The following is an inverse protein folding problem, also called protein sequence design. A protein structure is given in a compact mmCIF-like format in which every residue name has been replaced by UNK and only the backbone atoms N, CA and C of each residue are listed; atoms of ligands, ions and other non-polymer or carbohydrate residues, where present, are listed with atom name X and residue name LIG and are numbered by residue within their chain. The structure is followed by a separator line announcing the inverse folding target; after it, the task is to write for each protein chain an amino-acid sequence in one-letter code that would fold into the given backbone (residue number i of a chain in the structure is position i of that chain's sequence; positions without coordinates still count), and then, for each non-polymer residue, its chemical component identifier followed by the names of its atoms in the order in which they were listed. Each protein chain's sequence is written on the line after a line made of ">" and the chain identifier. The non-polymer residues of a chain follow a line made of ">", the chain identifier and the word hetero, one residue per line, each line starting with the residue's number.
data_IF_192219238326
#
_entry.id   IF_192219238326
#
_cell.length_a   1.000
_cell.length_b   1.000
_cell.length_c   1.000
_cell.angle_alpha   90.00
_cell.angle_beta   90.00
_cell.angle_gamma   90.00
#
_symmetry.space_group_name_H-M   'P 1'
#
loop_
_entity.id
_entity.type
_entity.pdbx_description
1 polymer ?
#
# COMPACT_ATOMS: atom_id res chain seq x y z
N UNK A 1 -1.72 16.11 -31.52
CA UNK A 1 -1.16 15.24 -31.10
C UNK A 1 -1.07 13.74 -31.99
N UNK A 2 0.33 13.75 -32.35
CA UNK A 2 0.85 12.61 -33.44
C UNK A 2 1.05 11.46 -32.19
N UNK A 3 0.34 10.47 -32.12
CA UNK A 3 0.23 8.91 -31.74
C UNK A 3 1.74 8.54 -32.11
N UNK A 4 2.57 8.64 -31.12
CA UNK A 4 4.14 8.06 -31.52
C UNK A 4 3.97 6.67 -31.59
N UNK A 5 5.11 5.29 -32.48
CA UNK A 5 5.27 4.20 -32.43
C UNK A 5 5.32 3.83 -30.79
N UNK A 6 4.59 2.36 -30.77
CA UNK A 6 4.81 2.03 -29.83
C UNK A 6 6.56 1.90 -29.00
N UNK A 7 7.58 1.67 -30.56
CA UNK A 7 8.86 1.46 -29.96
C UNK A 7 9.42 2.69 -29.78
N UNK A 8 8.69 4.24 -29.59
CA UNK A 8 9.57 5.16 -29.27
C UNK A 8 8.67 5.58 -27.95
N UNK A 9 7.69 4.81 -27.80
CA UNK A 9 7.14 4.94 -26.08
C UNK A 9 7.47 4.12 -25.28
N UNK A 10 8.50 2.98 -25.73
CA UNK A 10 9.04 1.93 -25.02
C UNK A 10 10.14 2.67 -24.44
N UNK A 11 11.21 2.89 -25.28
CA UNK A 11 12.39 3.39 -25.55
C UNK A 11 12.07 4.73 -24.55
N UNK A 12 11.36 5.34 -24.17
CA UNK A 12 10.94 6.73 -23.33
C UNK A 12 10.66 6.57 -22.42
N UNK A 13 10.33 4.97 -22.20
CA UNK A 13 9.52 4.07 -20.68
C UNK A 13 10.88 4.34 -20.11
N UNK A 14 11.93 3.19 -20.96
CA UNK A 14 13.35 3.02 -20.63
C UNK A 14 14.13 4.13 -20.05
N UNK A 15 14.20 5.13 -20.71
CA UNK A 15 15.41 6.61 -20.59
C UNK A 15 14.69 7.01 -19.00
N UNK A 16 12.81 7.71 -19.28
CA UNK A 16 12.34 8.02 -18.07
C UNK A 16 12.61 7.11 -16.86
N UNK A 17 12.92 5.94 -16.63
CA UNK A 17 13.36 5.08 -15.39
C UNK A 17 14.82 5.37 -15.51
N UNK A 18 15.56 5.27 -16.43
CA UNK A 18 17.08 5.62 -15.96
C UNK A 18 16.90 7.05 -15.03
N UNK A 19 16.82 7.87 -15.93
CA UNK A 19 16.56 8.97 -15.31
C UNK A 19 16.40 8.86 -14.01
N UNK A 20 14.89 8.80 -13.58
CA UNK A 20 14.78 8.69 -12.26
C UNK A 20 15.74 7.82 -10.74
N UNK A 21 15.97 6.73 -11.60
CA UNK A 21 16.54 5.73 -10.95
C UNK A 21 17.92 6.69 -10.42
N UNK A 22 18.78 7.36 -11.65
CA UNK A 22 20.12 8.29 -11.16
C UNK A 22 20.16 9.29 -10.18
N UNK A 23 18.41 10.03 -10.29
CA UNK A 23 18.12 11.33 -9.46
C UNK A 23 17.94 10.89 -8.11
N UNK A 24 17.16 9.67 -7.92
CA UNK A 24 16.97 9.50 -6.74
C UNK A 24 18.04 9.00 -5.59
N UNK A 25 18.97 8.05 -6.41
CA UNK A 25 20.33 7.48 -5.99
C UNK A 25 21.17 7.91 -5.79
N UNK A 26 21.24 9.34 -6.71
CA UNK A 26 22.43 10.30 -6.63
C UNK A 26 21.92 11.08 -5.21
N UNK A 27 21.00 11.49 -5.16
CA UNK A 27 20.05 12.27 -3.92
C UNK A 27 20.30 11.64 -2.93
N UNK A 28 20.29 9.95 -2.69
CA UNK A 28 20.55 9.25 -1.65
C UNK A 28 22.15 9.17 -1.26
N UNK A 29 22.95 9.25 -2.36
CA UNK A 29 24.19 9.12 -1.98
C UNK A 29 25.15 10.76 -1.70
N UNK A 30 24.41 11.87 -2.18
CA UNK A 30 25.23 13.39 -1.59
C UNK A 30 24.13 14.01 -0.72
N UNK A 31 23.00 13.83 -0.14
CA UNK A 31 22.25 14.28 0.63
C UNK A 31 22.41 13.11 1.87
N UNK A 32 22.85 13.65 2.84
CA UNK A 32 22.45 13.26 4.43
C UNK A 32 21.28 13.09 5.20
N UNK A 33 20.15 14.04 4.36
CA UNK A 33 18.85 14.27 4.74
C UNK A 33 17.86 13.44 4.14
N UNK A 34 17.21 12.75 5.35
CA UNK A 34 16.21 11.31 4.86
C UNK A 34 15.08 12.45 4.13
N UNK A 35 14.09 13.61 4.43
CA UNK A 35 13.44 13.90 3.90
C UNK A 35 13.29 14.82 2.44
N UNK A 36 14.50 15.38 2.57
CA UNK A 36 15.33 15.91 1.45
C UNK A 36 15.11 15.51 0.39
N UNK A 37 15.70 13.58 0.54
CA UNK A 37 15.98 13.00 -0.71
C UNK A 37 14.72 12.29 -1.57
N UNK A 38 13.51 11.75 -0.16
CA UNK A 38 12.32 11.49 -0.42
C UNK A 38 11.51 12.73 -1.29
N UNK A 39 11.62 14.05 -0.59
CA UNK A 39 11.10 15.21 -2.00
C UNK A 39 11.93 15.09 -2.84
N UNK A 40 13.05 14.87 -3.31
CA UNK A 40 13.22 15.19 -4.28
C UNK A 40 13.13 13.57 -5.55
N UNK A 41 13.05 12.39 -4.55
CA UNK A 41 12.45 11.38 -5.40
C UNK A 41 10.79 11.75 -5.86
N UNK A 42 10.59 12.45 -5.16
CA UNK A 42 8.90 12.25 -5.25
C UNK A 42 8.50 13.15 -6.30
N UNK A 43 9.45 14.75 -6.76
CA UNK A 43 9.50 15.48 -7.63
C UNK A 43 9.53 14.90 -9.00
N UNK A 44 10.82 14.29 -8.84
CA UNK A 44 11.67 13.47 -10.07
C UNK A 44 10.45 12.49 -10.88
N UNK A 45 9.76 11.32 -10.25
CA UNK A 45 8.74 10.29 -10.12
C UNK A 45 7.34 11.40 -11.09
N UNK A 46 6.72 12.57 -10.22
CA UNK A 46 5.93 13.06 -10.64
C UNK A 46 6.12 13.96 -12.02
N UNK A 47 7.59 14.26 -12.15
CA UNK A 47 7.54 14.95 -13.60
C UNK A 47 7.74 13.78 -14.88
N UNK A 48 8.48 13.13 -14.50
CA UNK A 48 8.28 11.76 -15.52
C UNK A 48 7.35 10.85 -15.78
N UNK A 49 6.23 10.74 -14.56
CA UNK A 49 5.12 10.57 -14.91
C UNK A 49 4.12 11.54 -15.92
N UNK A 50 4.40 12.54 -15.37
CA UNK A 50 3.66 13.77 -16.25
C UNK A 50 4.13 13.64 -17.83
N UNK A 51 5.40 13.66 -18.00
CA UNK A 51 5.47 13.35 -19.35
C UNK A 51 5.25 12.25 -20.19
N UNK A 52 5.32 11.12 -19.45
CA UNK A 52 4.57 9.87 -19.89
C UNK A 52 3.73 10.21 -20.48
N UNK A 53 2.33 10.63 -19.51
CA UNK A 53 0.70 10.63 -19.58
C UNK A 53 0.50 11.77 -20.76
N UNK A 54 1.58 12.53 -20.65
CA UNK A 54 1.26 14.01 -21.74
C UNK A 54 1.44 13.56 -23.02
N UNK A 55 2.55 12.77 -23.36
CA UNK A 55 2.96 12.16 -24.72
C UNK A 55 2.25 10.97 -25.06
N UNK A 56 2.09 9.91 -24.32
CA UNK A 56 1.33 8.47 -24.66
C UNK A 56 -0.15 8.64 -24.71
N UNK A 57 -0.96 9.35 -24.35
CA UNK A 57 -2.35 9.77 -24.34
C UNK A 57 -3.36 8.48 -23.49
N UNK A 58 -2.05 7.54 -22.75
CA UNK A 58 -2.33 6.29 -22.12
C UNK A 58 -1.95 5.81 -20.90
N UNK A 59 -2.46 5.43 -19.63
CA UNK A 59 -2.14 5.00 -18.26
C UNK A 59 -1.11 3.79 -18.54
N UNK A 60 -0.80 3.06 -19.97
CA UNK A 60 -0.35 2.12 -19.98
C UNK A 60 1.53 2.48 -19.96
N UNK A 61 2.43 2.90 -20.73
CA UNK A 61 3.21 3.49 -20.08
C UNK A 61 3.93 4.04 -18.69
N UNK A 62 2.53 4.54 -18.27
CA UNK A 62 2.68 4.70 -16.68
C UNK A 62 3.06 3.41 -15.87
N UNK A 63 1.93 2.38 -16.16
CA UNK A 63 2.44 1.39 -15.43
C UNK A 63 3.41 0.64 -15.90
N UNK A 64 3.94 0.35 -17.03
CA UNK A 64 5.34 -0.18 -17.48
C UNK A 64 6.60 0.82 -16.77
N UNK A 65 6.73 1.92 -16.41
CA UNK A 65 7.68 3.04 -16.49
C UNK A 65 7.57 2.47 -14.31
N UNK A 66 6.79 1.97 -13.94
CA UNK A 66 5.94 2.35 -12.50
C UNK A 66 6.94 0.86 -11.92
N UNK A 67 6.32 -0.14 -12.55
CA UNK A 67 7.10 -1.33 -12.51
C UNK A 67 8.33 -1.83 -12.45
N UNK A 68 8.64 -0.98 -13.55
CA UNK A 68 10.61 -1.37 -13.92
C UNK A 68 11.26 0.02 -13.10
N UNK A 69 10.51 0.94 -12.60
CA UNK A 69 11.18 1.79 -11.37
C UNK A 69 10.83 0.93 -10.10
N UNK A 70 9.86 0.18 -9.07
CA UNK A 70 10.02 -0.29 -8.60
C UNK A 70 10.83 -1.48 -8.36
N UNK A 71 11.12 -2.63 -9.37
CA UNK A 71 12.23 -3.46 -9.24
C UNK A 71 13.28 -3.46 -9.27
N UNK A 72 13.29 -2.21 -10.34
CA UNK A 72 15.05 -1.68 -9.92
C UNK A 72 15.40 -1.33 -8.66
N UNK A 73 14.75 -0.56 -8.18
CA UNK A 73 15.07 0.10 -7.06
C UNK A 73 14.62 -0.82 -5.53
N UNK A 74 14.01 -1.92 -6.05
CA UNK A 74 14.36 -3.20 -5.02
C UNK A 74 15.21 -3.83 -5.28
N UNK A 75 15.50 -4.03 -6.44
CA UNK A 75 17.32 -4.80 -6.70
C UNK A 75 18.08 -4.01 -5.90
N UNK A 76 18.24 -2.89 -5.99
CA UNK A 76 19.13 -1.81 -5.33
C UNK A 76 19.45 -1.80 -3.95
N UNK A 77 18.20 -1.82 -3.43
CA UNK A 77 17.86 -2.38 -1.88
C UNK A 77 18.68 -3.75 -1.36
N UNK A 78 17.37 -4.97 -1.96
CA UNK A 78 18.46 -5.95 -1.32
C UNK A 78 19.94 -6.12 -1.81
N UNK A 79 20.29 -5.82 -2.89
CA UNK A 79 21.85 -6.06 -3.33
C UNK A 79 22.82 -4.81 -2.13
N UNK A 80 22.09 -4.03 -1.51
CA UNK A 80 22.57 -2.95 -0.03
C UNK A 80 22.17 -4.05 0.76
N UNK A 81 21.36 -4.45 1.06
CA UNK A 81 20.75 -5.30 2.73
C UNK A 81 22.41 -6.14 3.11
N UNK A 82 22.90 -6.62 2.47
CA UNK A 82 24.11 -7.16 3.20
C UNK A 82 24.92 -6.30 4.12
N UNK A 83 24.97 -6.43 5.17
CA UNK A 83 25.73 -5.31 6.32
C UNK A 83 27.51 -6.11 6.06
N UNK A 84 28.01 -5.62 4.95
CA UNK A 84 29.19 -5.36 4.42
C UNK A 84 29.58 -4.33 4.45
N UNK A 85 30.64 -4.29 5.50
CA UNK A 85 31.48 -2.42 5.27
C UNK A 85 32.00 -1.85 4.27
N UNK A 86 32.08 -2.60 3.75
CA UNK A 86 32.68 -2.04 2.04
C UNK A 86 31.47 -1.91 1.15
N UNK A 87 30.39 -1.78 1.41
CA UNK A 87 28.87 -1.46 0.12
C UNK A 87 29.15 0.40 -0.23
N UNK A 88 28.65 0.29 -1.58
CA UNK A 88 29.16 1.73 -2.06
C UNK A 88 27.79 2.47 -1.66
N UNK A 89 26.47 1.59 -1.46
CA UNK A 89 25.47 2.47 -0.97
C UNK A 89 25.18 1.74 0.71
N UNK A 90 25.10 2.31 1.65
CA UNK A 90 25.08 1.74 3.47
C UNK A 90 23.34 1.62 3.19
N UNK A 91 23.21 0.71 3.50
CA UNK A 91 21.92 0.32 3.90
C UNK A 91 21.00 1.26 4.97
N UNK A 92 19.72 1.85 4.64
CA UNK A 92 19.28 2.75 5.52
C UNK A 92 18.10 2.81 5.32
N UNK A 93 17.20 2.91 6.04
CA UNK A 93 15.67 2.91 6.63
C UNK A 93 15.14 3.85 5.05
N UNK A 94 16.14 5.01 4.47
CA UNK A 94 15.84 5.79 3.78
C UNK A 94 15.38 5.16 2.19
N UNK A 95 16.10 3.99 2.09
CA UNK A 95 16.03 3.39 0.49
C UNK A 95 14.67 2.55 0.74
N UNK A 96 13.81 2.22 1.90
CA UNK A 96 12.99 1.62 2.25
C UNK A 96 11.21 2.74 1.36
N UNK A 97 11.63 4.26 2.04
CA UNK A 97 11.11 5.41 1.69
C UNK A 97 11.03 5.71 0.27
N UNK A 98 12.38 5.16 -0.42
CA UNK A 98 12.15 5.32 -2.03
C UNK A 98 11.17 4.37 -2.37
N UNK A 99 11.31 3.13 -2.12
CA UNK A 99 10.44 2.03 -2.66
C UNK A 99 9.06 2.57 -2.34
N UNK A 100 8.62 3.15 -0.93
CA UNK A 100 7.44 2.98 -1.13
C UNK A 100 7.16 4.59 -1.93
N UNK A 101 7.87 5.87 -1.89
CA UNK A 101 7.69 6.46 -3.03
C UNK A 101 7.46 6.32 -4.36
N UNK A 102 8.29 5.60 -4.63
CA UNK A 102 7.91 5.07 -6.44
C UNK A 102 6.94 4.07 -6.42
N UNK A 103 5.85 3.92 -5.13
CA UNK A 103 4.55 3.00 -5.62
C UNK A 103 3.48 4.17 -5.15
N UNK A 104 3.85 5.09 -4.36
CA UNK A 104 2.71 5.68 -3.98
C UNK A 104 2.42 6.94 -5.25
N UNK A 105 3.54 7.84 -4.96
CA UNK A 105 3.58 8.66 -6.03
C UNK A 105 3.01 8.67 -7.53
N UNK A 106 3.38 7.74 -8.00
CA UNK A 106 2.59 7.26 -9.38
C UNK A 106 1.41 6.99 -9.51
N UNK A 107 0.57 6.51 -8.27
CA UNK A 107 -0.44 5.83 -7.88
C UNK A 107 -1.47 6.77 -7.71
N UNK A 108 -1.24 7.92 -6.22
CA UNK A 108 -1.40 9.18 -6.36
C UNK A 108 -1.80 10.43 -7.52
N UNK A 109 -0.38 10.54 -8.14
CA UNK A 109 -0.46 11.39 -9.19
C UNK A 109 -1.65 10.97 -10.18
N UNK A 110 -1.53 9.31 -10.42
CA UNK A 110 -2.56 9.54 -11.76
C UNK A 110 -3.45 9.35 -11.23
N UNK A 111 -4.25 9.15 -10.19
CA UNK A 111 -5.56 8.80 -9.76
C UNK A 111 -6.46 10.19 -9.54
N UNK A 112 -5.22 10.98 -9.17
CA UNK A 112 -5.58 12.40 -8.86
C UNK A 112 -5.56 13.19 -10.41
N UNK A 113 -4.91 12.52 -11.87
CA UNK A 113 -5.11 13.04 -12.77
C UNK A 113 -6.28 12.50 -13.68
N UNK A 114 -6.78 11.52 -13.29
CA UNK A 114 -8.04 10.61 -13.33
C UNK A 114 -9.01 11.15 -13.17
N UNK A 115 -8.97 11.63 -11.90
CA UNK A 115 -10.33 12.65 -11.00
C UNK A 115 -10.93 13.54 -11.31
N UNK A 116 -9.82 14.44 -12.00
CA UNK A 116 -9.62 16.18 -13.15
C UNK A 116 -9.55 15.77 -14.38
N UNK A 117 -9.68 14.71 -14.90
CA UNK A 117 -9.80 14.28 -16.36
C UNK A 117 -11.20 14.27 -16.98
N UNK A 118 -11.96 15.13 -17.02
CA UNK A 118 -13.74 15.20 -17.92
C UNK A 118 -13.56 14.29 -19.29
N UNK A 119 -12.41 14.55 -19.86
CA UNK A 119 -12.80 14.39 -21.29
C UNK A 119 -12.40 13.04 -21.68
N UNK A 120 -12.22 11.93 -21.12
CA UNK A 120 -11.42 10.90 -21.31
C UNK A 120 -10.63 10.59 -22.33
N UNK A 121 -9.80 11.56 -21.97
CA UNK A 121 -8.78 12.13 -22.80
C UNK A 121 -7.37 10.45 -23.13
N UNK A 122 -7.68 10.35 -21.55
CA UNK A 122 -6.58 9.54 -21.36
C UNK A 122 -7.01 8.19 -21.14
N UNK A 123 -7.24 7.11 -22.01
CA UNK A 123 -7.69 6.16 -21.88
C UNK A 123 -6.71 4.37 -20.84
N UNK A 124 -7.07 3.71 -19.94
CA UNK A 124 -6.76 2.86 -19.71
C UNK A 124 -6.16 2.62 -17.95
N UNK A 125 -7.45 3.70 -17.53
CA UNK A 125 -6.89 3.85 -16.47
C UNK A 125 -7.40 2.59 -15.40
N UNK A 126 -8.29 2.45 -15.65
CA UNK A 126 -8.55 0.84 -14.79
C UNK A 126 -7.40 -0.27 -14.47
N UNK A 127 -6.77 -0.44 -15.74
CA UNK A 127 -6.21 -1.11 -15.69
C UNK A 127 -4.54 -0.65 -15.17
N UNK A 128 -4.53 0.34 -15.69
CA UNK A 128 -3.14 1.12 -14.51
C UNK A 128 -3.50 1.06 -12.71
N UNK A 129 -4.35 1.38 -12.60
CA UNK A 129 -4.63 1.00 -11.20
C UNK A 129 -4.83 -0.33 -10.77
N UNK A 130 -5.56 -1.38 -11.49
CA UNK A 130 -5.47 -3.04 -11.28
C UNK A 130 -3.72 -3.51 -10.88
N UNK A 131 -3.30 -3.17 -11.59
CA UNK A 131 -1.85 -3.78 -11.98
C UNK A 131 -0.82 -3.12 -11.06
N UNK A 132 -1.07 -1.87 -10.76
CA UNK A 132 -0.14 -0.99 -10.18
C UNK A 132 -0.76 -1.68 -7.82
N UNK A 133 -1.92 -1.86 -8.03
CA UNK A 133 -2.76 -2.65 -6.77
C UNK A 133 -1.97 -4.00 -6.75
N UNK A 134 -2.21 -4.78 -7.53
CA UNK A 134 -1.55 -6.03 -7.94
C UNK A 134 -0.26 -5.70 -7.29
N UNK A 135 0.55 -5.39 -7.90
CA UNK A 135 2.28 -5.08 -7.18
C UNK A 135 2.04 -4.86 -5.59
N UNK A 136 1.12 -3.91 -5.32
CA UNK A 136 0.73 -3.48 -3.64
C UNK A 136 0.56 -4.89 -2.95
N UNK A 137 -0.49 -5.47 -3.42
CA UNK A 137 -0.78 -6.84 -2.55
C UNK A 137 0.05 -7.61 -2.64
N UNK A 138 0.87 -8.14 -3.86
CA UNK A 138 1.84 -8.86 -3.44
C UNK A 138 3.08 -8.10 -2.54
N UNK A 139 3.35 -7.30 -2.51
CA UNK A 139 4.63 -6.69 -1.63
C UNK A 139 4.02 -6.85 -0.05
N UNK A 140 2.37 -6.06 0.01
CA UNK A 140 1.89 -6.71 1.34
C UNK A 140 1.68 -7.64 1.99
N UNK A 141 1.41 -8.79 1.36
CA UNK A 141 1.27 -10.33 1.62
C UNK A 141 2.55 -10.44 2.20
N UNK A 142 3.97 -10.56 1.68
CA UNK A 142 4.59 -10.57 1.94
C UNK A 142 5.35 -9.95 3.53
N UNK A 143 4.83 -8.72 3.04
CA UNK A 143 5.05 -8.45 4.45
C UNK A 143 4.42 -8.54 5.64
N UNK A 144 3.07 -9.13 5.67
CA UNK A 144 2.48 -9.73 6.44
C UNK A 144 2.90 -11.16 7.38
N UNK A 145 3.37 -12.05 5.72
CA UNK A 145 3.75 -12.92 6.73
C UNK A 145 4.91 -12.77 7.16
N UNK A 146 6.00 -12.00 6.98
CA UNK A 146 7.18 -11.84 7.16
C UNK A 146 7.16 -11.35 8.93
N UNK A 147 5.78 -10.46 9.29
CA UNK A 147 5.68 -9.88 9.88
C UNK A 147 4.68 -10.84 11.45
N UNK A 148 3.67 -12.04 10.87
CA UNK A 148 3.19 -12.78 11.37
C UNK A 148 4.28 -13.98 11.81
N UNK A 149 4.70 -14.71 10.78
CA UNK A 149 5.48 -15.74 11.21
C UNK A 149 7.33 -15.24 11.69
N UNK A 150 7.61 -14.08 11.00
CA UNK A 150 9.53 -14.08 11.77
C UNK A 150 9.49 -14.05 13.39
N UNK A 151 10.52 -14.52 14.27
CA UNK A 151 10.65 -14.47 15.68
C UNK A 151 11.34 -13.22 15.72
N UNK A 152 12.06 -12.43 15.52
CA UNK A 152 12.44 -11.27 15.69
C UNK A 152 11.85 -9.83 14.90
N UNK A 153 10.97 -10.19 14.19
CA UNK A 153 10.20 -9.03 13.20
C UNK A 153 9.81 -7.77 13.76
N UNK A 154 9.41 -8.55 15.20
CA UNK A 154 7.95 -6.37 15.99
C UNK A 154 8.99 -6.67 17.28
N UNK A 155 10.63 -6.53 17.55
CA UNK A 155 10.86 -7.05 18.82
C UNK A 155 10.40 -5.55 19.35
N UNK A 156 9.56 -4.28 19.28
CA UNK A 156 8.80 -3.57 19.78
C UNK A 156 7.43 -4.19 20.98
N UNK A 157 6.41 -4.81 19.90
CA UNK A 157 5.50 -5.48 19.89
C UNK A 157 5.47 -6.56 20.91
N UNK A 158 6.94 -7.83 20.36
CA UNK A 158 6.98 -8.47 21.46
C UNK A 158 7.41 -9.09 22.74
N UNK A 159 8.19 -7.70 23.11
CA UNK A 159 9.03 -7.49 24.40
C UNK A 159 7.93 -8.19 25.77
N UNK A 160 7.09 -7.93 25.33
CA UNK A 160 6.26 -8.31 26.84
C UNK A 160 5.65 -9.58 26.45
N UNK A 161 5.51 -10.52 25.77
CA UNK A 161 4.79 -10.88 25.72
C UNK A 161 5.04 -12.84 26.33
N UNK A 162 4.06 -13.06 27.03
CA UNK A 162 4.21 -14.52 27.52
C UNK A 162 4.56 -15.55 27.09
N UNK A 163 4.75 -16.82 27.45
CA UNK A 163 4.72 -17.68 26.08
C UNK A 163 3.59 -18.64 26.84
N UNK A 164 2.66 -18.16 26.85
CA UNK A 164 1.32 -18.81 27.12
C UNK A 164 0.25 -18.90 25.50
N UNK A 165 -0.60 -19.57 25.40
CA UNK A 165 -1.73 -19.55 24.72
C UNK A 165 -2.77 -18.27 25.47
N UNK A 166 -3.11 -17.69 24.56
CA UNK A 166 -4.41 -16.70 25.18
C UNK A 166 -5.55 -16.61 24.50
N UNK A 167 -6.40 -17.11 24.92
CA UNK A 167 -7.77 -17.06 24.83
C UNK A 167 -8.98 -16.38 25.18
N UNK A 168 -8.36 -15.12 26.04
CA UNK A 168 -8.87 -14.57 26.55
C UNK A 168 -9.47 -12.97 26.07
N UNK A 169 -9.96 -12.71 26.01
CA UNK A 169 -10.43 -11.61 24.92
C UNK A 169 -9.87 -10.38 25.93
N UNK A 170 -8.93 -9.00 25.10
CA UNK A 170 -8.49 -7.80 25.81
C UNK A 170 -7.74 -8.68 26.84
N UNK A 171 -7.29 -9.55 26.98
CA UNK A 171 -6.56 -9.68 28.33
C UNK A 171 -4.51 -8.69 27.92
N UNK A 172 -4.33 -9.11 26.74
CA UNK A 172 -2.85 -8.27 26.60
C UNK A 172 -3.15 -6.59 26.68
N UNK A 173 -4.30 -6.35 26.25
CA UNK A 173 -4.66 -4.79 26.06
C UNK A 173 -4.74 -4.64 28.09
N UNK A 174 -5.25 -5.86 28.70
CA UNK A 174 -5.47 -5.13 29.93
C UNK A 174 -4.22 -5.19 30.67
N UNK A 175 -3.27 -6.45 30.57
CA UNK A 175 -1.92 -5.82 31.11
C UNK A 175 -1.40 -4.69 30.50
N UNK A 176 -1.58 -4.30 29.68
CA UNK A 176 -0.62 -3.08 28.83
C UNK A 176 -1.30 -2.00 29.79
N UNK A 177 -2.50 -2.03 29.75
CA UNK A 177 -2.90 -0.72 30.72
C UNK A 177 -2.47 -0.78 32.25
N UNK A 178 -2.18 -2.18 32.96
CA UNK A 178 -2.03 -2.38 33.95
C UNK A 178 -0.39 -1.72 34.28
N UNK A 179 0.21 -2.33 33.21
CA UNK A 179 2.04 -1.54 33.28
C UNK A 179 2.01 -0.70 33.22
N UNK A 180 0.98 0.55 32.60
CA UNK A 180 0.33 1.35 32.41
C UNK A 180 0.71 2.55 34.22
N UNK A 181 -0.70 1.67 34.40
CA UNK A 181 -0.76 2.21 35.77
C UNK A 181 0.17 1.94 36.63
N UNK A 182 1.40 0.90 36.71
CA UNK A 182 2.10 0.66 37.55
C UNK A 182 3.86 1.68 36.70
N UNK A 183 3.45 2.57 36.22
CA UNK A 183 4.75 3.75 35.82
C UNK A 183 5.82 2.24 34.84
N UNK A 184 5.34 1.57 34.56
CA UNK A 184 6.25 0.83 33.79
C UNK A 184 6.43 0.75 32.30
N UNK A 185 5.38 1.26 31.94
CA UNK A 185 5.32 1.79 30.53
C UNK A 185 4.35 2.38 30.08
N UNK A 186 5.26 4.02 29.16
CA UNK A 186 4.41 4.92 28.48
C UNK A 186 3.09 4.85 27.86
N UNK A 187 2.51 5.59 27.76
CA UNK A 187 1.13 5.70 27.05
C UNK A 187 1.40 5.27 25.25
N UNK A 188 2.57 5.95 25.21
CA UNK A 188 3.00 5.68 24.09
C UNK A 188 3.18 4.16 23.45
N UNK A 189 3.48 3.15 24.04
CA UNK A 189 3.40 1.96 23.36
C UNK A 189 2.35 1.40 23.58
N UNK A 190 1.38 1.68 24.36
CA UNK A 190 -0.51 0.80 24.58
C UNK A 190 -0.51 1.37 23.38
N UNK A 191 -0.73 2.89 22.63
CA UNK A 191 -0.99 3.54 21.34
C UNK A 191 -0.27 2.35 20.10
N UNK A 192 1.02 2.65 19.77
CA UNK A 192 1.93 2.04 19.02
C UNK A 192 0.98 0.52 19.14
N UNK A 193 0.78 0.08 19.88
CA UNK A 193 0.25 -1.85 19.57
C UNK A 193 -0.98 -1.30 19.41
N UNK A 194 -1.85 -0.92 19.90
CA UNK A 194 -3.40 -0.91 19.25
C UNK A 194 -3.25 -0.25 18.05
N UNK A 195 -2.61 0.82 17.93
CA UNK A 195 -2.50 1.44 15.80
C UNK A 195 -1.84 0.26 14.82
N UNK A 196 -0.37 -0.23 15.81
CA UNK A 196 0.27 -0.75 15.18
C UNK A 196 -0.66 -2.23 14.58
N UNK A 197 -1.33 -2.77 15.00
CA UNK A 197 -2.17 -4.01 15.23
C UNK A 197 -3.10 -3.68 13.85
N UNK A 198 -3.95 -2.73 14.20
CA UNK A 198 -4.95 -2.20 13.91
C UNK A 198 -5.03 -1.67 12.14
N UNK A 199 -3.75 -0.81 11.93
CA UNK A 199 -3.21 -0.56 10.67
C UNK A 199 -2.88 -1.32 9.40
N UNK A 200 -2.32 -2.07 10.13
CA UNK A 200 -1.80 -3.46 9.12
C UNK A 200 -2.95 -3.96 8.70
N UNK A 201 -4.11 -3.91 8.95
CA UNK A 201 -5.27 -4.80 8.77
C UNK A 201 -5.87 -3.73 7.44
N UNK A 202 -5.82 -2.65 7.45
CA UNK A 202 -6.38 -1.41 6.76
C UNK A 202 -6.53 -2.03 5.50
N UNK A 203 -5.21 -2.20 4.05
CA UNK A 203 -4.93 -1.80 3.03
C UNK A 203 -5.77 -3.46 2.77
N UNK A 204 -5.42 -4.37 3.81
CA UNK A 204 -6.57 -5.85 3.30
C UNK A 204 -8.14 -5.08 3.74
N UNK A 205 -9.06 -4.31 4.12
CA UNK A 205 -10.32 -3.90 4.25
C UNK A 205 -10.73 -3.46 3.09
N UNK A 206 -9.55 -2.25 2.35
CA UNK A 206 -9.74 -1.65 1.73
C UNK A 206 -10.21 -2.19 0.32
N UNK A 207 -9.34 -3.46 0.14
CA UNK A 207 -9.04 -3.76 -0.82
C UNK A 207 -10.13 -5.33 -1.13
N UNK A 208 -10.29 -5.68 -0.21
CA UNK A 208 -11.27 -6.92 -0.41
C UNK A 208 -12.99 -6.25 0.07
N UNK A 209 -13.26 -5.24 -0.17
CA UNK A 209 -14.74 -3.91 0.05
C UNK A 209 -14.53 -3.90 -1.79
N UNK A 210 -13.55 -3.15 -2.10
CA UNK A 210 -13.30 -3.22 -3.39
C UNK A 210 -13.34 -4.42 -4.53
N UNK A 211 -13.28 -5.32 -4.20
CA UNK A 211 -13.65 -6.50 -4.99
C UNK A 211 -14.95 -7.62 -4.65
N UNK A 212 -15.32 -7.19 -3.46
CA UNK A 212 -16.68 -7.18 -3.74
C UNK A 212 -17.56 -6.40 -3.50
N UNK A 213 -17.36 -5.40 -4.27
CA UNK A 213 -18.34 -4.43 -4.37
C UNK A 213 -19.51 -4.43 -4.63
N UNK A 214 -19.48 -5.99 -5.66
CA UNK A 214 -21.15 -5.81 -6.63
C UNK A 214 -21.51 -7.04 -5.76
N UNK A 215 -21.39 -7.06 -4.65
CA UNK A 215 -21.82 -8.19 -3.39
C UNK A 215 -22.78 -7.96 -2.04
N UNK A 216 -23.76 -8.95 -1.98
CA UNK A 216 -24.55 -8.27 -0.59
C UNK A 216 -23.49 -7.60 0.48
N UNK A 217 -24.05 -6.81 1.51
CA UNK A 217 -23.48 -6.41 2.38
C UNK A 217 -22.97 -6.96 3.57
N UNK A 218 -23.41 -8.65 3.83
CA UNK A 218 -23.60 -9.26 4.31
C UNK A 218 -22.14 -10.60 4.12
N UNK A 219 -21.91 -10.13 2.62
CA UNK A 219 -21.10 -11.01 1.96
C UNK A 219 -19.36 -9.89 2.49
N UNK A 220 -19.55 -8.84 1.92
CA UNK A 220 -18.61 -7.90 2.55
C UNK A 220 -18.15 -7.91 3.94
N UNK A 221 -19.17 -8.00 4.57
CA UNK A 221 -18.92 -7.94 6.21
C UNK A 221 -18.35 -9.64 6.88
N UNK A 222 -18.37 -10.66 6.25
CA UNK A 222 -18.10 -12.13 6.29
C UNK A 222 -16.67 -12.00 5.92
N UNK A 223 -16.20 -11.29 4.69
CA UNK A 223 -15.03 -11.48 3.96
C UNK A 223 -14.46 -10.64 4.29
N UNK A 224 -14.21 -9.76 5.68
CA UNK A 224 -13.47 -9.13 6.44
C UNK A 224 -12.59 -9.89 7.54
N UNK A 225 -13.48 -11.01 7.93
CA UNK A 225 -12.99 -12.04 8.87
C UNK A 225 -12.25 -13.03 7.93
N UNK A 226 -12.47 -13.64 6.55
CA UNK A 226 -11.81 -14.41 6.04
C UNK A 226 -10.19 -14.60 5.99
N UNK A 227 -9.28 -13.62 5.81
CA UNK A 227 -8.02 -13.58 6.09
C UNK A 227 -7.28 -13.48 7.55
N UNK A 228 -8.17 -12.43 8.26
CA UNK A 228 -7.57 -12.88 10.07
C UNK A 228 -7.66 -14.47 10.23
N UNK A 229 -8.91 -14.85 10.51
CA UNK A 229 -9.15 -16.32 10.38
C UNK A 229 -7.77 -17.20 9.58
N UNK A 230 -7.94 -16.86 8.72
CA UNK A 230 -6.77 -17.96 8.10
C UNK A 230 -5.42 -17.62 8.75
N UNK A 231 -5.01 -16.03 9.08
CA UNK A 231 -3.45 -16.23 9.66
C UNK A 231 -3.56 -16.93 10.84
N UNK A 232 -4.73 -16.81 12.08
CA UNK A 232 -4.76 -17.08 12.94
C UNK A 232 -4.67 -18.97 13.00
N UNK A 233 -5.51 -19.24 12.13
CA UNK A 233 -5.41 -20.72 11.85
C UNK A 233 -4.35 -21.37 11.65
N UNK A 234 -3.40 -20.79 10.57
CA UNK A 234 -2.34 -21.10 10.21
C UNK A 234 -1.43 -21.32 11.70
N UNK A 235 -1.11 -19.63 12.14
CA UNK A 235 -0.29 -19.39 13.25
C UNK A 235 -0.85 -20.88 14.44
N UNK A 236 -2.22 -20.92 14.09
CA UNK A 236 -2.39 -22.40 16.04
C UNK A 236 -1.74 -23.13 15.44
N UNK A 237 -1.21 -23.62 14.22
CA UNK A 237 -0.97 -24.65 13.74
C UNK A 237 1.05 -25.04 13.91
N UNK A 238 1.64 -23.70 13.62
CA UNK A 238 2.65 -23.61 13.41
C UNK A 238 3.86 -22.92 14.35
N UNK A 239 2.78 -21.92 14.67
CA UNK A 239 3.26 -21.37 16.13
C UNK A 239 2.51 -21.39 17.31
N UNK A 240 1.88 -22.40 17.96
CA UNK A 240 0.56 -22.12 19.05
C UNK A 240 0.73 -21.03 19.86
N UNK A 241 2.11 -20.81 20.32
CA UNK A 241 2.28 -19.79 21.51
C UNK A 241 1.85 -18.33 21.37
N UNK A 242 1.63 -18.01 19.63
CA UNK A 242 1.41 -16.92 18.96
C UNK A 242 0.06 -16.56 18.44
N UNK A 243 -1.20 -17.82 18.83
CA UNK A 243 -2.66 -17.58 18.40
C UNK A 243 -3.65 -16.43 20.14
N UNK A 244 -3.68 -15.88 18.81
CA UNK A 244 -4.24 -14.73 20.27
C UNK A 244 -5.51 -14.42 20.01
N UNK A 245 -6.67 -14.37 20.88
CA UNK A 245 -8.34 -13.51 19.69
C UNK A 245 -8.20 -12.04 19.71
N UNK A 246 -7.05 -11.46 20.48
CA UNK A 246 -7.32 -10.00 19.95
C UNK A 246 -6.64 -9.72 19.09
N UNK A 247 -5.96 -10.31 18.18
CA UNK A 247 -5.74 -10.44 17.01
C UNK A 247 -6.56 -10.39 15.60
N UNK A 248 -7.93 -11.32 15.93
CA UNK A 248 -8.67 -11.32 15.31
C UNK A 248 -9.63 -10.23 15.30
N UNK A 249 -9.69 -9.59 16.46
CA UNK A 249 -10.31 -8.40 16.97
C UNK A 249 -10.28 -7.06 16.41
N UNK A 250 -9.11 -7.02 16.46
CA UNK A 250 -7.65 -5.75 16.06
C UNK A 250 -8.01 -5.78 14.35
N UNK A 251 -7.70 -7.03 13.61
CA UNK A 251 -7.88 -6.86 12.51
C UNK A 251 -9.36 -6.69 11.50
N UNK A 252 -10.52 -7.63 12.45
CA UNK A 252 -11.63 -6.80 11.84
C UNK A 252 -12.00 -5.56 12.13
N UNK A 253 -11.71 -4.63 13.69
CA UNK A 253 -11.58 -3.59 13.01
C UNK A 253 -10.67 -2.53 11.70
N UNK A 254 -9.48 -3.07 12.27
CA UNK A 254 -8.72 -2.28 10.83
C UNK A 254 -9.22 -2.78 9.20
N UNK A 255 -9.72 -4.00 9.26
CA UNK A 255 -10.52 -4.13 8.34
C UNK A 255 -11.94 -2.79 7.72
N UNK A 256 -12.85 -3.22 8.75
CA UNK A 256 -13.86 -1.94 8.68
C UNK A 256 -13.47 -0.74 8.35
N UNK A 257 -12.32 -0.16 9.05
CA UNK A 257 -11.68 1.01 9.21
C UNK A 257 -11.13 1.45 7.19
N UNK A 258 -10.55 0.01 7.05
CA UNK A 258 -10.35 0.13 5.56
C UNK A 258 -11.54 0.12 4.69
N UNK A 259 -12.44 -0.27 4.77
CA UNK A 259 -13.92 -0.32 3.94
C UNK A 259 -14.17 0.68 4.41
N UNK A 260 -14.55 1.60 5.27
CA UNK A 260 -14.85 3.39 5.31
C UNK A 260 -13.92 3.66 4.44
N UNK A 261 -12.77 3.38 4.43
CA UNK A 261 -11.96 4.63 3.21
C UNK A 261 -12.10 4.27 2.09
N UNK A 262 -12.88 2.59 1.74
CA UNK A 262 -13.02 2.77 0.27
C UNK A 262 -13.88 3.41 -0.10
N UNK A 263 -15.18 3.23 0.86
CA UNK A 263 -16.34 4.19 0.52
C UNK A 263 -15.89 6.04 0.54
N UNK A 264 -15.17 5.80 1.29
CA UNK A 264 -14.27 7.77 1.27
C UNK A 264 -13.80 8.04 -0.09
N UNK A 265 -13.15 6.98 -0.45
CA UNK A 265 -12.60 7.51 -1.98
C UNK A 265 -13.26 7.42 -2.60
N UNK A 266 -14.29 6.61 -3.02
CA UNK A 266 -15.34 6.62 -3.77
C UNK A 266 -16.45 8.07 -4.12
N UNK A 267 -16.76 8.25 -3.02
CA UNK A 267 -17.15 9.75 -2.54
C UNK A 267 -16.50 10.74 -2.70
N UNK A 268 -15.43 10.71 -2.68
CA UNK A 268 -14.30 11.98 -3.29
C UNK A 268 -14.21 11.82 -5.07
N UNK A 269 -14.14 10.74 -5.26
CA UNK A 269 -14.15 10.10 -6.89
C UNK A 269 -15.59 10.51 -7.31
N UNK A 270 -16.33 10.65 -7.03
CA UNK A 270 -17.79 10.50 -7.40
C UNK A 270 -18.33 12.60 -7.57
N UNK A 271 -17.82 12.84 -6.40
CA UNK A 271 -18.05 14.81 -6.28
C UNK A 271 -17.29 15.23 -7.25
N UNK A 272 -15.78 14.71 -7.46
CA UNK A 272 -14.93 15.48 -8.50
C UNK A 272 -15.19 14.54 -10.36
N UNK A 273 -15.46 13.55 -10.55
CA UNK A 273 -15.59 13.12 -11.50
C UNK A 273 -17.26 12.86 -11.89
N UNK A 274 -17.87 13.02 -10.90
CA UNK A 274 -19.53 12.66 -11.58
C UNK A 274 -19.60 10.67 -11.96
N UNK A 275 -18.90 10.28 -11.67
CA UNK A 275 -18.71 8.90 -12.18
C UNK A 275 -18.08 7.64 -10.55
N UNK A 276 -18.98 6.77 -10.40
CA UNK A 276 -17.93 6.43 -9.46
C UNK A 276 -16.73 5.42 -9.61
N UNK A 277 -15.82 5.36 -8.58
CA UNK A 277 -14.25 4.89 -8.96
C UNK A 277 -14.18 3.49 -9.95
N UNK A 278 -13.38 3.37 -10.64
CA UNK A 278 -13.23 2.38 -11.12
C UNK A 278 -14.41 1.69 -12.30
N UNK A 279 -15.34 2.50 -12.37
CA UNK A 279 -16.89 2.14 -13.04
C UNK A 279 -16.38 1.98 -14.41
N UNK A 280 -16.99 0.81 -15.25
CA UNK A 280 -16.55 1.10 -16.89
C UNK A 280 -17.24 2.14 -17.35
N UNK A 281 -16.70 2.85 -18.70
CA UNK A 281 -17.16 3.68 -19.20
C UNK A 281 -18.53 3.16 -20.03
N UNK A 282 -18.98 1.92 -20.16
CA UNK A 282 -20.29 1.71 -20.80
C UNK A 282 -21.41 1.73 -19.63
N UNK A 283 -21.06 1.72 -18.30
CA UNK A 283 -22.16 1.72 -17.60
C UNK A 283 -22.78 3.27 -17.17
N UNK A 284 -21.56 4.01 -17.53
CA UNK A 284 -22.25 5.94 -17.16
C UNK A 284 -23.21 5.96 -18.24
N UNK A 285 -23.34 5.57 -19.37
CA UNK A 285 -24.19 5.74 -20.66
C UNK A 285 -25.43 5.54 -20.07
N UNK A 286 -26.27 4.52 -19.16
CA UNK A 286 -27.06 4.50 -18.81
C UNK A 286 -27.87 4.68 -17.29
N UNK A 287 -26.30 5.30 -16.84
CA UNK A 287 -26.90 5.79 -15.05
C UNK A 287 -27.64 7.37 -15.23
N UNK A 288 -27.98 7.82 -16.46
CA UNK A 288 -29.27 8.91 -16.69
C UNK A 288 -30.54 8.59 -16.37
N UNK A 289 -30.72 7.12 -16.41
CA UNK A 289 -32.00 6.93 -16.23
C UNK A 289 -32.34 6.41 -14.45
N UNK A 290 -33.57 7.49 -14.05
CA UNK A 290 -33.90 6.94 -12.63
C UNK A 290 -33.92 5.67 -12.43
N UNK A 291 -33.54 5.46 -11.36
CA UNK A 291 -33.66 4.06 -10.18
C UNK A 291 -33.77 4.72 -9.01
N UNK A 292 -35.75 6.03 -8.41
CA UNK A 292 -35.27 5.09 -7.34
C UNK A 292 -36.28 3.90 -7.12
N UNK A 293 -35.25 3.36 -5.49
CA UNK A 293 -36.06 2.31 -5.24
C UNK A 293 -35.40 2.42 -3.30
#
# INVERSE_FOLDING_TARGET
>A
MRRRSNMETSSMIVLLTIISIVVQFAAYYFLALPYLILGISSAAVIVCIHILLEQSLSYEPCTAYTILLLFISSIITVLSYPKAESNIFPYTNTMLGIIAVNWAVPMLYCFIRNMFDYGNRIERFNSFYRNISLVFIVFYIVFLLYGSFSTGSIAALNRIRSNHQNFTPFWWIATLIEDYLNDMIPLSDILAYLFGRIMIFIPYGFYIILVFRYRSKLIRFISLLLLPLLIELIQYFIIPARCDVDDLIYAFIGGILGGLLYYLTNAIYRAFSNKDFLSKDSEYKYSSGSMHF
#
